data_IF_224937991277
#
_entry.id   IF_224937991277
#
_cell.length_a   1.000
_cell.length_b   1.000
_cell.length_c   1.000
_cell.angle_alpha   90.00
_cell.angle_beta   90.00
_cell.angle_gamma   90.00
#
_symmetry.space_group_name_H-M   'P 1'
#
loop_
_entity.id
_entity.type
_entity.pdbx_description
1 polymer ?
#
# COMPACT_ATOMS: atom_id res chain seq x y z
N UNK A 1 25.88 17.19 22.64
CA UNK A 1 25.63 16.90 21.41
C UNK A 1 25.15 15.82 20.86
N UNK A 2 23.91 14.61 20.85
CA UNK A 2 23.93 13.33 20.42
C UNK A 2 23.50 12.83 19.06
N UNK A 3 24.65 13.00 18.64
CA UNK A 3 24.87 12.63 17.18
C UNK A 3 24.16 11.83 16.86
N UNK A 4 23.90 10.37 17.48
CA UNK A 4 23.38 9.05 16.94
C UNK A 4 22.04 9.33 17.00
N UNK A 5 21.05 10.36 17.48
CA UNK A 5 19.35 10.70 17.61
C UNK A 5 19.20 11.16 16.44
N UNK A 6 19.77 12.27 15.63
CA UNK A 6 19.69 12.94 14.53
C UNK A 6 19.80 11.61 13.35
N UNK A 7 20.75 10.79 13.26
CA UNK A 7 21.42 10.00 12.17
C UNK A 7 20.34 9.15 12.02
N UNK A 8 19.68 8.58 13.12
CA UNK A 8 18.47 7.39 13.03
C UNK A 8 16.83 8.57 12.82
N UNK A 9 16.67 9.64 13.34
CA UNK A 9 15.57 10.28 12.87
C UNK A 9 15.69 10.65 11.51
N UNK A 10 16.73 10.92 10.85
CA UNK A 10 17.48 11.46 9.51
C UNK A 10 17.10 10.05 8.66
N UNK A 11 17.38 8.84 8.90
CA UNK A 11 16.83 7.21 8.38
C UNK A 11 16.05 7.05 8.61
N UNK A 12 14.87 7.24 9.50
CA UNK A 12 13.37 6.77 9.62
C UNK A 12 12.99 7.98 8.79
N UNK A 13 13.19 9.15 8.61
CA UNK A 13 12.43 10.04 7.51
C UNK A 13 12.34 9.17 6.13
N UNK A 14 14.13 9.53 6.12
CA UNK A 14 14.14 8.75 4.64
C UNK A 14 13.87 7.56 4.47
N UNK A 15 13.44 6.23 5.41
CA UNK A 15 12.15 5.37 5.01
C UNK A 15 10.92 5.68 4.48
N UNK A 16 10.81 6.69 5.13
CA UNK A 16 9.06 7.32 5.66
C UNK A 16 9.01 7.71 4.12
N UNK A 17 9.67 8.94 3.40
CA UNK A 17 9.75 9.11 2.31
C UNK A 17 9.50 7.78 0.73
N UNK A 18 10.44 6.77 1.12
CA UNK A 18 11.08 6.51 0.05
C UNK A 18 10.20 4.83 -0.12
N UNK A 19 9.87 4.66 0.86
CA UNK A 19 9.41 3.23 1.00
C UNK A 19 7.90 3.17 1.44
N UNK A 20 7.24 4.20 1.60
CA UNK A 20 5.75 4.55 1.89
C UNK A 20 5.50 5.32 0.85
N UNK A 21 5.68 6.50 0.47
CA UNK A 21 5.11 7.89 -0.13
C UNK A 21 5.61 7.57 -1.29
N UNK A 22 6.63 7.02 -2.08
CA UNK A 22 7.18 6.71 -3.18
C UNK A 22 6.39 5.37 -4.08
N UNK A 23 6.36 4.25 -3.46
CA UNK A 23 5.75 3.09 -4.14
C UNK A 23 4.18 3.31 -3.72
N UNK A 24 3.44 4.12 -2.84
CA UNK A 24 2.13 4.67 -3.03
C UNK A 24 1.86 5.71 -4.09
N UNK A 25 2.22 6.14 -4.36
CA UNK A 25 2.43 7.52 -5.36
C UNK A 25 2.35 6.40 -6.83
N UNK A 26 3.52 5.93 -7.27
CA UNK A 26 3.54 4.69 -7.68
C UNK A 26 2.36 3.75 -7.90
N UNK A 27 1.59 3.25 -7.37
CA UNK A 27 0.68 2.73 -7.58
C UNK A 27 -0.48 3.17 -7.25
N UNK A 28 -0.71 4.69 -7.28
CA UNK A 28 -1.78 5.49 -7.29
C UNK A 28 -1.92 6.07 -8.75
N UNK A 29 -0.86 6.70 -9.55
CA UNK A 29 0.07 6.98 -10.30
C UNK A 29 -0.54 5.28 -11.58
N UNK A 30 -0.36 3.99 -11.10
CA UNK A 30 -0.66 3.17 -12.40
C UNK A 30 -2.09 2.64 -12.04
N UNK A 31 -2.61 2.80 -10.89
CA UNK A 31 -4.29 2.49 -11.10
C UNK A 31 -5.06 3.60 -11.65
N UNK A 32 -4.31 4.81 -11.36
CA UNK A 32 -5.21 5.00 -12.21
C UNK A 32 -5.33 5.78 -13.93
N UNK A 33 -4.05 5.21 -14.32
CA UNK A 33 -3.28 5.48 -15.73
C UNK A 33 -3.99 3.89 -16.39
N UNK A 34 -4.23 2.75 -15.46
CA UNK A 34 -4.82 1.54 -16.04
C UNK A 34 -6.31 1.52 -16.08
N UNK A 35 -7.35 2.53 -14.75
CA UNK A 35 -8.59 2.27 -14.80
C UNK A 35 -8.87 3.65 -15.93
N UNK A 36 -8.35 4.81 -16.55
CA UNK A 36 -8.69 5.71 -17.70
C UNK A 36 -8.59 4.61 -18.92
N UNK A 37 -7.24 3.75 -19.23
CA UNK A 37 -7.03 3.23 -20.19
C UNK A 37 -8.33 2.24 -20.70
N UNK A 38 -8.25 1.13 -19.26
CA UNK A 38 -9.04 -0.05 -19.61
C UNK A 38 -9.60 -0.46 -18.06
N UNK A 39 -10.95 0.01 -18.02
CA UNK A 39 -12.00 0.06 -17.27
C UNK A 39 -12.64 -1.36 -16.90
N UNK A 40 -11.13 -2.75 -16.79
CA UNK A 40 -11.77 -3.43 -16.41
C UNK A 40 -11.78 -4.10 -14.78
N UNK A 41 -12.66 -4.39 -14.41
CA UNK A 41 -12.99 -4.86 -12.98
C UNK A 41 -12.08 -6.05 -12.48
N UNK A 42 -11.62 -6.94 -13.72
CA UNK A 42 -10.66 -7.81 -13.23
C UNK A 42 -9.66 -7.57 -13.00
N UNK A 43 -8.83 -6.51 -14.22
CA UNK A 43 -7.35 -5.99 -13.74
C UNK A 43 -7.21 -5.03 -12.41
N UNK A 44 -8.76 -4.54 -11.98
CA UNK A 44 -8.49 -3.46 -10.97
C UNK A 44 -8.48 -4.55 -9.87
N UNK A 45 -9.56 -5.45 -9.70
CA UNK A 45 -9.09 -6.39 -8.36
C UNK A 45 -7.94 -6.78 -8.27
N UNK A 46 -7.08 -7.44 -9.39
CA UNK A 46 -5.69 -7.42 -9.22
C UNK A 46 -4.65 -7.00 -8.86
N UNK A 47 -4.48 -5.25 -9.46
CA UNK A 47 -3.92 -4.55 -9.20
C UNK A 47 -3.75 -4.45 -7.56
N UNK A 48 -5.16 -3.90 -6.97
CA UNK A 48 -5.35 -3.61 -5.32
C UNK A 48 -5.13 -4.74 -4.98
N UNK A 49 -5.64 -6.21 -5.51
CA UNK A 49 -4.44 -7.11 -4.79
C UNK A 49 -3.27 -7.52 -4.19
N UNK A 50 -2.94 -7.25 -5.49
CA UNK A 50 -1.48 -6.93 -5.47
C UNK A 50 -0.71 -6.08 -4.62
N UNK A 51 -1.28 -4.72 -4.45
CA UNK A 51 -1.12 -3.91 -3.92
C UNK A 51 -1.06 -4.31 -2.01
N UNK A 52 -2.29 -4.63 -1.99
CA UNK A 52 -2.36 -5.69 -0.93
C UNK A 52 -1.23 -6.72 -0.41
N UNK A 53 -0.94 -7.12 -0.93
CA UNK A 53 0.54 -8.06 -0.48
C UNK A 53 1.40 -7.54 -0.41
N UNK A 54 2.21 -6.30 -0.68
CA UNK A 54 3.01 -5.68 -0.91
C UNK A 54 3.11 -4.98 0.02
N UNK A 55 1.70 -3.88 0.35
CA UNK A 55 1.73 -3.47 2.13
C UNK A 55 1.86 -4.10 2.56
N UNK A 56 0.57 -5.87 3.12
CA UNK A 56 1.40 -6.55 4.25
C UNK A 56 2.49 -6.99 4.26
N UNK A 57 3.75 -6.85 3.06
CA UNK A 57 5.02 -7.33 3.48
C UNK A 57 5.85 -6.27 3.82
N UNK A 58 5.35 -4.89 3.89
CA UNK A 58 6.23 -3.84 4.12
C UNK A 58 6.04 -3.73 5.48
N UNK A 59 4.35 -4.09 6.17
CA UNK A 59 4.17 -4.29 7.57
C UNK A 59 4.99 -4.87 7.93
N UNK A 60 5.01 -6.24 7.93
CA UNK A 60 5.40 -7.62 7.50
C UNK A 60 7.13 -7.12 8.64
N UNK A 61 8.03 -6.73 7.75
CA UNK A 61 9.25 -6.51 7.36
C UNK A 61 9.08 -4.93 8.56
N UNK A 62 8.10 -3.85 8.77
CA UNK A 62 8.59 -2.78 9.27
C UNK A 62 7.93 -3.29 10.83
N UNK A 63 7.04 -4.46 10.97
CA UNK A 63 7.04 -5.17 12.99
C UNK A 63 7.86 -5.75 12.99
N UNK A 64 8.45 -6.71 12.64
CA UNK A 64 10.38 -7.19 12.54
C UNK A 64 11.27 -6.15 13.00
N UNK A 65 11.33 -5.39 11.93
CA UNK A 65 12.35 -4.07 12.23
C UNK A 65 12.12 -3.31 13.29
N UNK A 66 10.72 -3.52 14.47
CA UNK A 66 10.22 -2.18 15.32
C UNK A 66 10.59 -1.19 15.00
N UNK A 67 10.17 -0.62 13.66
CA UNK A 67 10.13 0.60 13.32
C UNK A 67 8.94 1.22 13.63
N UNK A 68 8.48 1.85 14.87
CA UNK A 68 7.11 2.28 15.45
C UNK A 68 6.44 3.26 14.11
N UNK A 69 6.77 3.98 13.90
CA UNK A 69 6.32 5.07 12.74
C UNK A 69 5.91 4.26 11.20
N UNK A 70 6.78 3.66 11.06
CA UNK A 70 6.99 2.67 9.30
C UNK A 70 5.68 1.89 9.76
N UNK A 71 5.85 1.14 11.23
CA UNK A 71 4.31 -0.28 10.93
C UNK A 71 3.06 0.52 10.91
N UNK A 72 2.90 1.27 12.01
CA UNK A 72 1.57 2.03 12.02
C UNK A 72 1.28 2.66 10.54
N UNK A 73 2.16 3.26 9.70
CA UNK A 73 1.92 3.90 8.38
C UNK A 73 1.59 2.64 7.57
N UNK A 74 2.37 1.82 7.47
CA UNK A 74 1.98 0.74 7.09
C UNK A 74 0.56 -0.34 7.25
N UNK A 75 0.48 -0.02 8.39
CA UNK A 75 -0.43 -0.96 8.90
C UNK A 75 -1.93 -0.16 8.47
N UNK A 76 -1.78 1.34 8.62
CA UNK A 76 -2.96 2.42 7.89
C UNK A 76 -3.09 2.23 6.53
N UNK A 77 -1.93 2.17 5.78
CA UNK A 77 -2.15 1.34 4.50
C UNK A 77 -2.70 -0.15 3.88
N UNK A 78 -2.26 -0.58 4.78
CA UNK A 78 -2.12 -1.99 4.64
C UNK A 78 -4.09 -2.56 4.68
N UNK A 79 -4.93 -1.74 5.61
CA UNK A 79 -6.22 -1.60 6.16
C UNK A 79 -6.72 -0.67 4.54
N UNK A 80 -6.69 0.27 4.27
CA UNK A 80 -6.79 0.71 3.38
C UNK A 80 -7.07 0.34 2.23
N UNK A 81 -5.76 -0.27 1.61
CA UNK A 81 -5.53 -1.38 0.42
C UNK A 81 -6.93 -2.61 0.64
N UNK A 82 -6.77 -3.34 1.30
CA UNK A 82 -7.99 -4.29 2.12
C UNK A 82 -9.19 -4.01 2.12
N UNK A 83 -9.57 -2.49 2.26
CA UNK A 83 -10.76 -2.08 2.35
C UNK A 83 -11.19 -1.97 0.89
N UNK A 84 -10.33 -1.26 -0.36
CA UNK A 84 -10.15 -1.43 -1.55
C UNK A 84 -10.30 -2.35 -2.15
N UNK A 85 -9.64 -3.39 -2.06
CA UNK A 85 -9.20 -4.57 -2.79
C UNK A 85 -10.80 -5.15 -2.15
N UNK A 86 -11.43 -5.55 -0.90
CA UNK A 86 -12.63 -5.92 -0.60
C UNK A 86 -13.35 -5.10 -1.55
N UNK A 87 -13.65 -3.47 -2.19
CA UNK A 87 -14.54 -3.45 -2.78
C UNK A 87 -14.42 -3.94 -4.11
N UNK A 88 -13.05 -3.82 -4.88
CA UNK A 88 -13.24 -4.18 -5.94
C UNK A 88 -13.77 -5.49 -6.31
N UNK A 89 -13.22 -6.13 -4.78
CA UNK A 89 -14.10 -7.95 -4.93
C UNK A 89 -15.80 -8.19 -4.87
N UNK A 90 -16.13 -7.12 -4.80
CA UNK A 90 -17.13 -7.37 -4.40
C UNK A 90 -18.28 -6.63 -5.45
N UNK A 91 -17.40 -5.45 -6.38
CA UNK A 91 -17.77 -4.98 -7.76
C UNK A 91 -17.87 -6.20 -8.48
N UNK A 92 -16.65 -7.10 -8.45
CA UNK A 92 -16.29 -8.22 -9.42
C UNK A 92 -17.13 -9.32 -9.34
N UNK A 93 -17.72 -9.40 -8.00
CA UNK A 93 -19.01 -10.68 -7.89
C UNK A 93 -20.21 -9.63 -8.31
N UNK A 94 -20.59 -8.91 -8.22
CA UNK A 94 -21.51 -8.51 -8.65
C UNK A 94 -22.01 -7.96 -10.08
N UNK A 95 -20.81 -7.68 -10.66
CA UNK A 95 -20.80 -7.72 -12.53
C UNK A 95 -20.21 -9.09 -12.97
N UNK A 96 -20.33 -10.35 -12.50
CA UNK A 96 -20.31 -11.60 -13.19
C UNK A 96 -21.44 -12.30 -12.55
N UNK A 97 -22.50 -11.59 -11.40
CA UNK A 97 -23.60 -11.91 -10.70
C UNK A 97 -23.44 -13.46 -10.01
N UNK A 98 -22.14 -13.17 -8.71
CA UNK A 98 -21.48 -14.22 -8.67
C UNK A 98 -22.26 -13.80 -7.06
N UNK A 99 -22.94 -13.22 -6.69
CA UNK A 99 -24.29 -12.79 -5.03
C UNK A 99 -25.45 -12.82 -5.11
#
# INVERSE_FOLDING_TARGET
MNTQNEQHQRNQLKFQRNFINFPFLGFALVIAILNLAFPDITLMMTLFGLFFFYNAGILFVAFIKHYKRTAILALILTILSMALFGASLYLYAAANNLL
#
